data_IF_531342085004
#
_entry.id   IF_531342085004
#
_cell.length_a   1.000
_cell.length_b   1.000
_cell.length_c   1.000
_cell.angle_alpha   90.00
_cell.angle_beta   90.00
_cell.angle_gamma   90.00
#
_symmetry.space_group_name_H-M   'P 1'
#
loop_
_entity.id
_entity.type
_entity.pdbx_description
1 polymer ?
#
# COMPACT_ATOMS: atom_id res chain seq x y z
N UNK A 1 18.55 -18.87 -34.84
CA UNK A 1 18.74 -17.45 -33.78
C UNK A 1 18.07 -17.81 -32.62
N UNK A 2 18.81 -18.00 -31.66
CA UNK A 2 18.56 -17.85 -30.27
C UNK A 2 19.21 -16.38 -29.71
N UNK A 3 18.32 -15.66 -28.93
CA UNK A 3 18.77 -14.43 -28.30
C UNK A 3 17.47 -13.64 -28.35
N UNK A 4 16.91 -13.63 -27.37
CA UNK A 4 15.81 -12.99 -26.74
C UNK A 4 15.09 -13.00 -25.43
N UNK A 5 15.77 -13.49 -24.46
CA UNK A 5 14.96 -13.86 -23.18
C UNK A 5 15.01 -12.59 -22.64
N UNK A 6 14.34 -11.92 -22.52
CA UNK A 6 14.25 -10.70 -21.88
C UNK A 6 13.85 -10.57 -20.33
N UNK A 7 15.08 -10.52 -19.34
CA UNK A 7 14.98 -10.69 -17.74
C UNK A 7 13.89 -10.39 -17.25
N UNK A 8 13.40 -10.98 -16.21
CA UNK A 8 11.79 -10.54 -15.74
C UNK A 8 11.60 -9.27 -15.22
N UNK A 9 12.73 -8.58 -14.46
CA UNK A 9 12.63 -6.94 -14.43
C UNK A 9 12.75 -6.51 -15.83
N UNK A 10 13.68 -6.75 -16.88
CA UNK A 10 13.49 -5.85 -17.87
C UNK A 10 11.85 -5.84 -18.88
N UNK A 11 11.29 -6.98 -18.72
CA UNK A 11 9.82 -7.30 -18.95
C UNK A 11 8.86 -6.25 -18.09
N UNK A 12 9.03 -6.03 -16.95
CA UNK A 12 8.27 -5.10 -15.92
C UNK A 12 8.48 -3.62 -16.22
N UNK A 13 9.88 -3.62 -16.65
CA UNK A 13 10.11 -2.07 -16.74
C UNK A 13 9.66 -1.76 -18.09
N UNK A 14 9.62 -2.45 -19.21
CA UNK A 14 8.78 -2.30 -20.46
C UNK A 14 7.26 -2.17 -20.50
N UNK A 15 6.87 -2.63 -19.05
CA UNK A 15 5.27 -2.82 -18.82
C UNK A 15 4.87 -3.98 -19.61
N UNK A 16 5.84 -4.67 -20.08
CA UNK A 16 5.01 -6.70 -20.49
C UNK A 16 4.64 -7.07 -19.41
N UNK A 17 4.97 -6.79 -18.40
CA UNK A 17 4.52 -7.76 -17.01
C UNK A 17 4.60 -6.61 -15.70
N UNK A 18 3.19 -6.59 -15.18
CA UNK A 18 2.73 -5.96 -13.95
C UNK A 18 2.01 -4.74 -13.97
N UNK A 19 1.70 -3.89 -13.08
CA UNK A 19 0.57 -2.65 -12.77
C UNK A 19 0.80 -1.83 -14.30
N UNK A 20 1.61 -1.73 -15.23
CA UNK A 20 1.63 -1.17 -16.83
C UNK A 20 0.78 -2.04 -17.37
N UNK A 21 0.83 -3.36 -17.63
CA UNK A 21 0.26 -4.36 -18.05
C UNK A 21 -1.05 -4.58 -17.76
N UNK A 22 -1.52 -4.16 -16.87
CA UNK A 22 -2.65 -4.26 -16.21
C UNK A 22 -3.41 -2.64 -17.03
N UNK A 23 -2.91 -1.94 -17.11
CA UNK A 23 -3.24 -0.50 -17.12
C UNK A 23 -4.49 -1.31 -19.00
N UNK A 24 -5.46 -0.48 -18.74
CA UNK A 24 -5.91 -0.63 -19.94
C UNK A 24 -5.62 0.20 -21.13
N UNK A 25 -5.91 0.16 -22.63
CA UNK A 25 -5.03 0.32 -23.43
C UNK A 25 -5.40 1.84 -24.15
N UNK A 26 -4.74 2.77 -24.42
CA UNK A 26 -4.66 4.07 -24.63
C UNK A 26 -5.46 5.04 -23.11
N UNK A 27 -5.25 4.66 -21.80
CA UNK A 27 -5.48 5.12 -20.50
C UNK A 27 -4.95 6.50 -20.33
N UNK A 28 -3.53 6.53 -20.77
CA UNK A 28 -2.38 7.35 -20.54
C UNK A 28 -2.72 8.61 -22.18
N UNK A 29 -3.28 8.37 -22.91
CA UNK A 29 -3.68 9.19 -23.97
C UNK A 29 -4.89 10.04 -23.61
N UNK A 30 -5.55 9.71 -22.32
CA UNK A 30 -6.75 10.46 -21.76
C UNK A 30 -6.25 11.88 -21.06
N UNK A 31 -4.85 11.79 -20.43
CA UNK A 31 -3.87 12.43 -19.61
C UNK A 31 -3.13 13.28 -20.40
N UNK A 32 -2.59 13.06 -21.19
CA UNK A 32 -2.31 13.92 -22.43
C UNK A 32 -2.57 14.38 -23.25
N UNK A 33 -3.83 13.74 -23.52
CA UNK A 33 -4.45 14.58 -24.73
C UNK A 33 -5.58 15.38 -24.13
N UNK A 34 -5.74 16.58 -23.29
CA UNK A 34 -6.49 17.34 -22.93
C UNK A 34 -8.04 17.69 -23.34
N UNK A 35 -8.29 16.99 -24.31
CA UNK A 35 -9.46 16.69 -25.35
C UNK A 35 -10.03 15.50 -25.70
N UNK A 36 -10.90 14.87 -24.88
CA UNK A 36 -11.56 13.36 -25.42
C UNK A 36 -12.50 14.26 -26.73
N UNK A 37 -12.28 13.41 -28.11
CA UNK A 37 -12.63 13.88 -29.56
C UNK A 37 -14.30 13.32 -29.23
N UNK A 38 -14.61 14.29 -29.56
CA UNK A 38 -16.12 14.37 -29.89
C UNK A 38 -16.84 12.94 -31.07
N UNK A 39 -17.33 12.53 -30.24
CA UNK A 39 -17.45 10.99 -31.31
C UNK A 39 -18.52 11.48 -32.96
N UNK A 40 -17.90 10.35 -33.48
CA UNK A 40 -18.80 10.71 -35.27
C UNK A 40 -19.65 10.31 -35.17
N UNK A 41 -20.31 9.17 -34.77
CA UNK A 41 -21.28 8.02 -34.73
C UNK A 41 -21.76 7.78 -33.59
N UNK A 42 -23.34 7.33 -33.31
CA UNK A 42 -23.84 6.55 -32.11
C UNK A 42 -22.62 5.43 -31.83
N UNK A 43 -22.12 4.52 -32.74
CA UNK A 43 -21.36 3.47 -32.32
C UNK A 43 -20.30 3.91 -31.71
N UNK A 44 -19.91 4.84 -31.89
CA UNK A 44 -18.44 5.68 -31.51
C UNK A 44 -18.81 6.00 -30.32
N UNK A 45 -19.92 6.73 -29.81
CA UNK A 45 -20.39 7.25 -28.47
C UNK A 45 -20.31 5.83 -27.70
N UNK A 46 -21.16 5.02 -27.79
CA UNK A 46 -21.41 3.57 -27.04
C UNK A 46 -19.56 3.07 -26.75
N UNK A 47 -18.95 3.35 -28.16
CA UNK A 47 -17.47 2.48 -27.43
C UNK A 47 -17.09 3.44 -26.34
N UNK A 48 -17.08 4.81 -26.41
CA UNK A 48 -16.06 5.65 -26.05
C UNK A 48 -17.13 5.53 -24.41
N UNK A 49 -18.29 4.87 -24.33
CA UNK A 49 -18.90 5.18 -22.78
C UNK A 49 -18.74 3.75 -22.06
N UNK A 50 -18.19 2.53 -22.85
CA UNK A 50 -17.89 1.34 -22.17
C UNK A 50 -16.27 1.60 -21.61
N UNK A 51 -14.94 2.39 -22.52
CA UNK A 51 -13.99 2.62 -22.61
C UNK A 51 -14.03 3.09 -21.10
N UNK A 52 -14.57 4.62 -21.12
CA UNK A 52 -14.73 5.23 -20.11
C UNK A 52 -15.41 4.42 -18.11
N UNK A 53 -16.05 3.57 -18.78
CA UNK A 53 -16.50 2.59 -18.02
C UNK A 53 -15.72 2.00 -17.49
N UNK A 54 -15.10 1.33 -18.21
CA UNK A 54 -13.34 0.41 -17.97
C UNK A 54 -12.23 1.15 -17.36
N UNK A 55 -12.31 2.47 -17.79
CA UNK A 55 -11.06 3.03 -17.13
C UNK A 55 -11.76 3.77 -15.62
N UNK A 56 -12.54 4.35 -15.49
CA UNK A 56 -13.54 4.19 -14.29
C UNK A 56 -13.39 3.37 -13.17
N UNK A 57 -13.62 1.74 -13.46
CA UNK A 57 -13.30 0.62 -13.15
C UNK A 57 -11.91 0.07 -12.51
N UNK A 58 -11.17 0.66 -13.64
CA UNK A 58 -9.79 0.58 -13.01
C UNK A 58 -9.20 1.16 -12.12
N UNK A 59 -9.29 2.68 -12.28
CA UNK A 59 -8.90 3.61 -11.51
C UNK A 59 -9.54 3.63 -10.24
N UNK A 60 -11.02 2.76 -9.79
CA UNK A 60 -11.55 2.90 -8.52
C UNK A 60 -11.35 1.34 -7.98
N UNK A 61 -10.44 0.20 -8.63
CA UNK A 61 -9.74 -1.06 -8.07
C UNK A 61 -8.47 -0.62 -8.21
N UNK A 62 -7.91 0.39 -8.33
CA UNK A 62 -6.54 0.92 -7.98
C UNK A 62 -6.17 2.07 -6.75
N UNK A 63 -7.80 2.82 -6.67
CA UNK A 63 -7.96 3.48 -5.77
C UNK A 63 -8.53 3.15 -4.31
N UNK A 64 -8.81 2.02 -4.64
CA UNK A 64 -9.46 1.09 -3.03
C UNK A 64 -8.14 1.03 -2.39
N UNK A 65 -7.10 1.72 -2.19
CA UNK A 65 -6.49 1.69 -0.98
C UNK A 65 -6.53 2.35 -0.15
N UNK A 66 -7.76 2.59 0.75
CA UNK A 66 -8.82 2.89 1.79
C UNK A 66 -8.87 2.16 2.61
N UNK A 67 -9.22 0.48 2.35
CA UNK A 67 -8.71 -0.51 3.27
C UNK A 67 -7.14 -0.51 3.78
N UNK A 68 -6.58 -0.41 3.25
CA UNK A 68 -4.84 -0.95 3.31
C UNK A 68 -4.66 0.88 4.03
N UNK A 69 -4.99 1.43 4.17
CA UNK A 69 -4.98 3.20 4.99
C UNK A 69 -5.50 3.05 6.27
N UNK A 70 -6.68 2.55 5.95
CA UNK A 70 -7.54 2.39 7.87
C UNK A 70 -6.66 1.63 8.19
N UNK A 71 -6.43 0.50 7.80
CA UNK A 71 -5.68 -0.70 8.91
C UNK A 71 -4.67 0.07 9.24
N UNK A 72 -3.75 0.36 7.92
CA UNK A 72 -2.11 1.34 8.67
C UNK A 72 -2.46 2.26 9.88
N UNK A 73 -3.64 3.08 9.64
CA UNK A 73 -4.33 4.19 10.85
C UNK A 73 -4.52 3.33 12.30
N UNK A 74 -5.33 1.90 12.02
CA UNK A 74 -5.74 1.08 12.97
C UNK A 74 -4.44 0.29 14.22
N UNK A 75 -2.99 0.22 13.53
CA UNK A 75 -1.95 -0.72 13.53
C UNK A 75 -1.69 0.43 14.21
N UNK A 76 -1.53 1.18 13.80
CA UNK A 76 -0.31 2.94 14.86
C UNK A 76 -1.36 2.93 16.08
N UNK A 77 -2.35 3.10 15.82
CA UNK A 77 -3.25 3.21 17.30
C UNK A 77 -2.73 2.23 18.49
N UNK A 78 -3.01 0.92 17.79
CA UNK A 78 -2.54 -0.31 18.59
C UNK A 78 -1.18 -0.31 19.02
N UNK A 79 -0.06 0.02 18.12
CA UNK A 79 0.94 0.20 18.73
C UNK A 79 1.23 1.40 19.74
N UNK A 80 0.49 2.60 19.52
CA UNK A 80 0.61 3.71 20.93
C UNK A 80 0.18 3.50 21.89
N UNK A 81 -1.20 2.61 21.58
CA UNK A 81 -1.61 2.27 23.27
C UNK A 81 -0.15 0.53 23.84
N UNK A 82 -0.24 -0.13 22.57
CA UNK A 82 1.47 -0.66 23.37
C UNK A 82 2.69 -0.30 24.70
N UNK A 83 2.78 1.50 23.69
CA UNK A 83 3.53 1.97 23.58
C UNK A 83 3.41 2.84 25.37
N UNK A 84 1.69 2.79 25.49
CA UNK A 84 1.31 4.28 26.90
C UNK A 84 0.77 2.52 27.44
N UNK A 85 1.12 1.26 27.26
CA UNK A 85 0.18 0.28 28.55
C UNK A 85 1.45 -0.22 29.82
N UNK A 86 0.99 0.33 31.09
CA UNK A 86 1.42 0.37 32.16
C UNK A 86 2.00 -0.91 32.53
N UNK A 87 3.44 -0.94 32.34
CA UNK A 87 4.23 -0.86 33.30
C UNK A 87 5.03 0.23 33.71
N UNK A 88 5.47 0.06 34.82
CA UNK A 88 5.54 1.46 35.74
C UNK A 88 6.86 1.74 35.36
N UNK A 89 6.75 2.79 34.62
CA UNK A 89 7.68 3.78 34.75
C UNK A 89 9.04 3.83 33.10
N UNK A 90 8.52 4.85 32.48
CA UNK A 90 9.30 5.24 30.82
C UNK A 90 9.34 4.30 30.20
N UNK A 91 8.79 2.90 29.52
CA UNK A 91 9.52 2.08 29.14
C UNK A 91 9.96 2.71 27.57
N UNK A 92 11.26 3.31 27.91
CA UNK A 92 12.42 3.31 26.80
C UNK A 92 12.14 2.00 25.60
N UNK A 93 12.21 0.79 26.53
CA UNK A 93 12.13 -0.44 25.44
C UNK A 93 10.89 -0.78 24.94
N UNK A 94 10.01 -0.72 25.03
CA UNK A 94 8.43 -0.72 24.51
C UNK A 94 8.60 0.76 23.26
N UNK A 95 9.31 2.12 23.26
CA UNK A 95 9.26 2.75 22.45
C UNK A 95 10.02 2.73 21.42
N UNK A 96 11.34 1.92 21.89
CA UNK A 96 12.52 1.24 20.86
C UNK A 96 11.77 0.31 20.32
N UNK A 97 10.93 -0.70 20.58
CA UNK A 97 10.12 -1.78 19.60
C UNK A 97 9.39 -1.34 18.45
N UNK A 98 8.18 -0.19 18.92
CA UNK A 98 7.85 0.57 17.94
C UNK A 98 8.64 1.20 17.07
N UNK A 99 9.76 1.72 17.41
CA UNK A 99 10.30 2.67 16.48
C UNK A 99 11.20 1.55 15.38
N UNK A 100 11.72 0.72 15.86
CA UNK A 100 12.10 -0.77 15.09
C UNK A 100 11.18 -1.10 14.01
N UNK A 101 9.85 -1.54 14.69
CA UNK A 101 8.66 -1.66 13.73
C UNK A 101 8.82 -1.01 12.25
N UNK A 102 8.66 0.53 12.86
CA UNK A 102 8.26 1.44 11.69
C UNK A 102 9.81 1.76 11.17
N UNK A 103 10.69 1.97 11.33
CA UNK A 103 12.12 1.77 11.08
C UNK A 103 12.50 0.80 9.79
N UNK A 104 11.57 -0.52 10.05
CA UNK A 104 12.21 -1.50 8.98
C UNK A 104 11.92 -1.16 7.52
N UNK A 105 12.84 -1.55 6.74
CA UNK A 105 12.24 -1.64 5.78
C UNK A 105 12.27 -2.06 4.55
N UNK A 106 12.54 -3.26 5.25
CA UNK A 106 11.83 -4.94 4.67
C UNK A 106 10.88 -5.54 4.60
N UNK A 107 9.83 -5.90 3.99
CA UNK A 107 8.84 -7.21 4.45
C UNK A 107 9.01 -8.15 5.57
N UNK A 108 9.84 -8.69 5.81
CA UNK A 108 10.70 -9.77 6.73
C UNK A 108 10.70 -9.09 7.95
N UNK A 109 11.66 -7.92 7.78
CA UNK A 109 12.38 -7.52 8.67
C UNK A 109 10.76 -7.01 9.84
N UNK A 110 10.10 -6.22 9.13
CA UNK A 110 9.10 -5.91 9.58
C UNK A 110 8.25 -7.12 10.29
N UNK A 111 7.91 -8.15 9.92
CA UNK A 111 7.06 -9.05 10.24
C UNK A 111 8.10 -9.74 11.89
N UNK A 112 9.05 -9.84 11.27
CA UNK A 112 10.33 -10.08 12.80
C UNK A 112 10.25 -9.42 13.65
N UNK A 113 9.91 -8.02 13.57
CA UNK A 113 9.71 -7.10 14.50
C UNK A 113 8.35 -6.78 15.56
N UNK A 114 7.30 -7.73 14.29
CA UNK A 114 6.25 -7.30 14.77
C UNK A 114 6.08 -8.42 15.67
N UNK A 115 6.73 -10.04 15.28
CA UNK A 115 6.67 -11.42 16.60
C UNK A 115 7.12 -10.95 17.61
N UNK A 116 8.08 -10.06 17.55
CA UNK A 116 8.99 -9.91 18.61
C UNK A 116 8.23 -9.25 19.89
N UNK A 117 7.13 -8.48 19.51
CA UNK A 117 6.33 -7.82 20.50
C UNK A 117 4.95 -8.56 20.87
N UNK A 118 4.48 -9.77 19.45
CA UNK A 118 3.37 -10.50 19.79
C UNK A 118 2.44 -10.94 21.21
N UNK A 119 3.53 -11.78 21.75
CA UNK A 119 3.21 -11.89 23.52
C UNK A 119 2.70 -10.69 23.86
N UNK A 120 3.50 -9.49 24.20
CA UNK A 120 2.79 -8.43 24.93
C UNK A 120 2.15 -7.63 24.18
N UNK A 121 1.27 -7.82 23.55
CA UNK A 121 0.44 -7.46 22.45
C UNK A 121 -0.93 -7.25 22.61
N UNK A 122 -1.21 -5.66 23.12
CA UNK A 122 -3.37 -6.02 23.47
C UNK A 122 -3.80 -6.56 22.55
N UNK A 123 -3.38 -6.57 21.43
CA UNK A 123 -4.49 -7.17 20.66
C UNK A 123 -3.85 -8.38 19.49
N UNK A 124 -3.44 -9.11 19.71
CA UNK A 124 -2.75 -9.92 18.62
C UNK A 124 -3.17 -10.40 17.77
N UNK A 125 -4.75 -10.63 17.40
CA UNK A 125 -5.16 -10.55 16.26
C UNK A 125 -5.27 -9.48 15.47
N UNK A 126 -4.84 -8.42 15.39
CA UNK A 126 -4.56 -7.41 15.22
C UNK A 126 -3.47 -7.57 13.88
N UNK A 127 -2.27 -7.67 14.90
CA UNK A 127 -1.21 -8.27 14.01
C UNK A 127 -1.27 -9.07 13.31
N UNK A 128 -1.85 -10.60 13.28
CA UNK A 128 -2.05 -11.56 12.90
C UNK A 128 -2.93 -11.03 11.64
N UNK A 129 -3.84 -10.40 11.33
CA UNK A 129 -4.05 -9.71 10.23
C UNK A 129 -3.77 -8.73 9.06
N UNK A 130 -2.55 -8.24 9.96
CA UNK A 130 -1.71 -7.41 8.91
C UNK A 130 -0.71 -8.55 8.34
N UNK A 131 0.15 -9.13 9.31
CA UNK A 131 0.66 -10.26 8.64
C UNK A 131 0.26 -11.09 7.46
N UNK A 132 -1.20 -11.49 7.76
CA UNK A 132 -1.81 -12.24 6.25
C UNK A 132 -2.25 -11.57 5.33
N UNK A 133 -2.21 -9.72 5.68
CA UNK A 133 -2.35 -9.15 4.32
C UNK A 133 -0.89 -8.72 3.95
N UNK A 134 0.02 -8.33 4.49
CA UNK A 134 1.34 -8.13 3.50
C UNK A 134 1.79 -9.34 2.86
N UNK A 135 1.68 -10.80 3.69
CA UNK A 135 1.72 -11.61 2.71
C UNK A 135 1.14 -12.18 1.38
N UNK A 136 0.01 -11.21 1.34
CA UNK A 136 -0.85 -10.95 -0.07
C UNK A 136 -0.83 -10.34 -0.76
N UNK A 137 0.23 -8.88 -0.24
CA UNK A 137 0.31 -8.04 -1.06
C UNK A 137 1.65 -8.39 -1.71
N UNK A 138 1.56 -7.72 -3.53
CA UNK A 138 2.92 -7.17 -3.83
C UNK A 138 3.70 -6.30 -3.25
N UNK A 139 5.18 -6.91 -3.26
CA UNK A 139 6.48 -6.15 -2.29
C UNK A 139 6.21 -4.98 -2.97
N UNK A 140 6.20 -4.08 -3.79
CA UNK A 140 6.06 -2.61 -3.76
C UNK A 140 4.82 -1.85 -2.98
N UNK A 141 3.88 -2.50 -2.78
CA UNK A 141 2.40 -2.56 -2.16
C UNK A 141 2.91 -2.50 -0.50
N UNK A 142 4.09 -3.78 0.09
CA UNK A 142 4.41 -3.27 1.51
C UNK A 142 5.27 -2.46 1.61
N UNK A 143 6.12 -2.15 0.65
CA UNK A 143 7.12 -0.40 0.69
C UNK A 143 5.77 0.04 1.12
N UNK A 144 5.10 0.45 0.21
CA UNK A 144 4.00 2.07 0.28
C UNK A 144 3.13 1.91 1.65
N UNK A 145 3.20 0.39 2.50
CA UNK A 145 2.21 0.32 3.54
C UNK A 145 2.96 0.75 5.03
N UNK A 146 4.36 0.39 4.61
CA UNK A 146 5.58 0.95 5.70
C UNK A 146 5.73 2.28 5.37
N UNK A 147 5.50 2.92 4.64
CA UNK A 147 5.26 4.13 4.31
C UNK A 147 4.38 5.04 5.00
N UNK A 148 3.26 4.19 4.64
CA UNK A 148 1.79 4.98 5.35
C UNK A 148 2.03 5.22 6.89
N UNK A 149 2.27 3.99 7.52
CA UNK A 149 2.66 3.27 9.34
C UNK A 149 3.51 4.51 9.59
N UNK A 150 4.44 5.31 8.74
CA UNK A 150 5.95 6.02 9.18
C UNK A 150 5.29 7.27 9.22
N UNK A 151 4.34 7.63 8.09
CA UNK A 151 3.24 9.00 8.50
C UNK A 151 2.20 8.85 9.23
N UNK A 152 1.77 8.07 9.39
CA UNK A 152 0.33 8.36 10.64
C UNK A 152 1.43 8.14 11.79
N UNK A 153 2.09 7.45 12.04
CA UNK A 153 2.89 7.50 13.30
C UNK A 153 3.36 9.20 13.56
N UNK A 154 4.42 9.51 12.20
CA UNK A 154 4.81 11.29 12.58
C UNK A 154 3.31 11.93 12.68
N UNK A 155 2.42 11.85 12.34
CA UNK A 155 1.46 12.49 12.83
C UNK A 155 0.93 12.80 14.26
N UNK A 156 0.78 11.42 14.47
CA UNK A 156 0.48 10.76 16.12
C UNK A 156 1.10 11.62 16.79
N UNK A 157 2.77 11.44 16.64
CA UNK A 157 3.55 12.33 17.55
C UNK A 157 3.24 13.64 17.59
N UNK A 158 2.78 14.22 16.44
CA UNK A 158 2.91 15.82 16.19
C UNK A 158 1.29 16.21 17.07
N UNK A 159 0.23 15.50 17.18
CA UNK A 159 -0.80 15.82 17.83
C UNK A 159 -0.66 15.61 19.33
N UNK A 160 0.02 14.33 19.47
CA UNK A 160 -0.13 14.49 20.92
C UNK A 160 1.14 15.33 21.95
N UNK A 161 1.75 16.35 20.92
CA UNK A 161 2.48 17.41 21.32
C UNK A 161 2.39 18.71 21.48
N UNK A 162 0.81 18.77 20.44
CA UNK A 162 -0.01 20.34 20.59
C UNK A 162 -0.90 20.24 21.70
#
# INVERSE_FOLDING_TARGET
>A
MYGGHFSFHKACQFGAIGLRALEPADFRALFEKQTIRKPKSEEDHHLQEVQIKVFKTWILAMLNNKELHEEAKLLVQHLTEYEMSKDKGISTKRSNEVEKIISSAKPELFIIALAAIAEDFPQPQALRRIVEQLTRLPEDRVKYLIALLKFEHALQKNQNLA
#
